data_IF_195283161805
#
_entry.id   IF_195283161805
#
_cell.length_a   1.000
_cell.length_b   1.000
_cell.length_c   1.000
_cell.angle_alpha   90.00
_cell.angle_beta   90.00
_cell.angle_gamma   90.00
#
_symmetry.space_group_name_H-M   'P 1'
#
loop_
_entity.id
_entity.type
_entity.pdbx_description
1 polymer ?
#
# COMPACT_ATOMS: atom_id res chain seq x y z
N UNK A 1 19.01 -8.14 -37.59
CA UNK A 1 17.72 -7.77 -36.22
C UNK A 1 18.56 -7.39 -35.19
N UNK A 2 18.12 -5.93 -35.00
CA UNK A 2 18.63 -5.54 -33.75
C UNK A 2 17.49 -5.82 -32.45
N UNK A 3 18.46 -6.58 -31.64
CA UNK A 3 18.02 -6.95 -30.17
C UNK A 3 17.56 -5.61 -29.55
N UNK A 4 16.59 -5.37 -28.61
CA UNK A 4 16.05 -4.26 -28.13
C UNK A 4 16.75 -5.01 -26.42
N UNK A 5 17.93 -4.86 -26.34
CA UNK A 5 18.87 -5.06 -25.10
C UNK A 5 18.31 -3.98 -23.88
N UNK A 6 17.57 -4.59 -23.11
CA UNK A 6 17.07 -3.93 -21.54
C UNK A 6 18.20 -3.26 -21.33
N UNK A 7 18.21 -1.54 -21.32
CA UNK A 7 19.64 -0.88 -20.29
C UNK A 7 19.09 -0.75 -18.93
N UNK A 8 17.83 -0.53 -18.58
CA UNK A 8 17.92 -0.37 -17.32
C UNK A 8 16.58 -0.85 -16.73
N UNK A 9 16.10 -1.32 -14.96
CA UNK A 9 14.67 -1.97 -15.07
C UNK A 9 14.50 -0.77 -13.76
N UNK A 10 13.69 -0.22 -13.58
CA UNK A 10 12.99 0.95 -12.57
C UNK A 10 12.22 -0.44 -11.57
N UNK A 11 12.34 -0.44 -10.67
CA UNK A 11 11.49 -1.13 -9.33
C UNK A 11 10.66 -0.15 -8.39
N UNK A 12 9.78 -0.32 -8.17
CA UNK A 12 9.03 0.65 -7.36
C UNK A 12 9.21 -0.32 -5.90
N UNK A 13 9.23 0.86 -4.67
CA UNK A 13 9.89 0.37 -3.69
C UNK A 13 8.07 -0.54 -2.79
N UNK A 14 7.30 -0.18 -2.38
CA UNK A 14 6.16 -0.58 -1.65
C UNK A 14 5.26 -1.53 -2.44
N UNK A 15 5.39 -2.92 -1.89
CA UNK A 15 4.54 -3.74 -2.75
C UNK A 15 5.03 -4.40 -4.08
N UNK A 16 6.28 -3.98 -3.88
CA UNK A 16 7.15 -4.50 -5.09
C UNK A 16 8.86 -5.20 -4.41
N UNK A 17 9.57 -4.40 -3.52
CA UNK A 17 10.63 -4.72 -2.77
C UNK A 17 10.95 -5.12 -1.98
N UNK A 18 9.76 -4.14 -0.94
CA UNK A 18 9.19 -4.58 0.58
C UNK A 18 8.07 -4.71 0.64
N UNK A 19 7.32 -5.77 1.40
CA UNK A 19 5.88 -6.15 1.84
C UNK A 19 5.67 -4.59 2.78
N UNK A 20 5.23 -3.54 2.68
CA UNK A 20 5.37 -2.73 3.46
C UNK A 20 3.58 -2.62 3.60
N UNK A 21 2.54 -3.01 2.88
CA UNK A 21 1.52 -3.30 2.95
C UNK A 21 0.81 -3.76 4.28
N UNK A 22 1.86 -4.74 4.53
CA UNK A 22 1.10 -5.59 6.01
C UNK A 22 1.40 -4.48 7.43
N UNK A 23 1.76 -3.54 7.10
CA UNK A 23 2.24 -2.63 8.36
C UNK A 23 0.80 -1.71 8.27
N UNK A 24 0.28 -1.33 6.77
CA UNK A 24 -0.68 -0.89 6.90
C UNK A 24 -2.06 -1.35 7.27
N UNK A 25 -1.99 -2.50 6.97
CA UNK A 25 -3.02 -3.72 7.33
C UNK A 25 -3.38 -3.77 8.97
N UNK A 26 -2.21 -3.84 9.75
CA UNK A 26 -2.66 -3.82 11.05
C UNK A 26 -2.71 -2.36 11.63
N UNK A 27 -2.20 -1.27 11.26
CA UNK A 27 -2.63 -0.08 11.58
C UNK A 27 -3.60 0.62 11.51
N UNK A 28 -4.14 0.27 10.20
CA UNK A 28 -5.20 0.90 10.00
C UNK A 28 -6.75 1.30 10.22
N UNK A 29 -7.25 -0.66 11.43
CA UNK A 29 -8.22 -1.18 12.23
C UNK A 29 -7.73 -0.07 13.35
N UNK A 30 -6.60 -0.20 13.83
CA UNK A 30 -6.35 0.65 15.31
C UNK A 30 -6.71 1.96 15.18
N UNK A 31 -6.12 2.31 14.24
CA UNK A 31 -6.05 4.04 13.87
C UNK A 31 -8.18 4.32 13.66
N UNK A 32 -8.83 3.83 12.91
CA UNK A 32 -10.30 3.55 12.67
C UNK A 32 -10.88 3.43 14.05
N UNK A 33 -10.75 2.27 14.91
CA UNK A 33 -11.26 2.40 16.18
C UNK A 33 -11.14 3.75 17.28
N UNK A 34 -10.11 3.90 17.06
CA UNK A 34 -9.95 5.67 17.47
C UNK A 34 -11.04 6.87 17.36
N UNK A 35 -11.40 6.26 16.05
CA UNK A 35 -12.55 7.08 15.86
C UNK A 35 -14.44 6.46 15.65
N UNK A 36 -14.05 5.88 16.47
CA UNK A 36 -15.59 4.94 16.57
C UNK A 36 -15.39 3.92 15.37
N UNK A 37 -15.04 4.26 14.53
CA UNK A 37 -14.72 2.31 13.72
C UNK A 37 -14.58 1.37 13.69
N UNK A 38 -14.82 0.15 13.49
CA UNK A 38 -14.88 -1.22 13.27
C UNK A 38 -14.42 -1.20 12.28
N UNK A 39 -13.32 -2.15 12.12
CA UNK A 39 -12.83 -2.60 11.03
C UNK A 39 -11.99 -3.88 11.17
N UNK A 40 -12.26 -5.01 10.37
CA UNK A 40 -11.23 -5.91 10.44
C UNK A 40 -10.38 -5.87 9.52
N UNK A 41 -9.42 -7.01 9.31
CA UNK A 41 -8.08 -7.05 8.93
C UNK A 41 -8.34 -7.09 7.36
N UNK A 42 -9.54 -8.10 6.62
CA UNK A 42 -9.88 -8.58 5.47
C UNK A 42 -11.01 -6.62 4.85
N UNK A 43 -11.15 -6.04 5.45
CA UNK A 43 -11.55 -4.77 5.16
C UNK A 43 -10.08 -4.01 5.38
N UNK A 44 -10.01 -4.16 6.16
CA UNK A 44 -8.39 -3.15 5.67
C UNK A 44 -7.80 -3.40 4.36
N UNK A 45 -7.36 -4.62 4.20
CA UNK A 45 -6.60 -5.37 2.49
C UNK A 45 -7.49 -4.64 1.79
N UNK A 46 -8.87 -4.48 1.79
CA UNK A 46 -9.15 -4.18 0.57
C UNK A 46 -9.48 -2.56 0.94
N UNK A 47 -9.47 -2.08 1.63
CA UNK A 47 -9.40 -0.23 1.61
C UNK A 47 -7.67 0.14 0.98
N UNK A 48 -6.34 -1.01 1.58
CA UNK A 48 -5.52 -0.26 1.15
C UNK A 48 -4.99 -0.76 -0.31
N UNK A 49 -5.64 -1.63 -0.59
CA UNK A 49 -5.36 -2.40 -2.22
C UNK A 49 -5.92 -1.64 -2.93
N UNK A 50 -4.18 -0.92 -3.99
CA UNK A 50 -4.98 0.24 -5.04
C UNK A 50 -4.79 1.50 -4.87
N UNK A 51 -4.88 1.54 -3.06
CA UNK A 51 -4.84 3.23 -3.11
C UNK A 51 -3.51 3.85 -2.35
N UNK A 52 -3.76 4.99 -2.82
CA UNK A 52 -2.12 6.16 -1.94
C UNK A 52 -3.08 6.57 -1.28
N UNK A 53 -1.93 6.26 0.25
CA UNK A 53 -2.52 7.32 1.22
C UNK A 53 -2.32 8.95 0.56
N UNK A 54 -3.07 9.50 0.11
CA UNK A 54 -3.03 10.99 0.32
C UNK A 54 -2.93 11.93 1.30
N UNK A 55 -1.89 12.21 1.47
CA UNK A 55 -1.46 13.62 2.84
C UNK A 55 -2.67 14.09 3.04
N UNK A 56 -3.05 14.24 4.00
CA UNK A 56 -4.66 15.45 4.28
C UNK A 56 -3.96 16.78 3.85
N UNK A 57 -4.72 17.50 2.85
CA UNK A 57 -4.24 18.74 2.48
C UNK A 57 -4.80 19.96 3.50
N UNK A 58 -3.78 20.73 3.46
CA UNK A 58 -4.73 22.28 3.70
C UNK A 58 -5.25 22.87 3.04
#
# INVERSE_FOLDING_TARGET
MSTNKIKCVIFDCDGVLVDSEIIGIHVLPDLAAQYGVTMDEQEAVRVMSGRNLRRGGR
#
